data_IF_479450209289
#
_entry.id   IF_479450209289
#
_cell.length_a   1.000
_cell.length_b   1.000
_cell.length_c   1.000
_cell.angle_alpha   90.00
_cell.angle_beta   90.00
_cell.angle_gamma   90.00
#
_symmetry.space_group_name_H-M   'P 1'
#
loop_
_entity.id
_entity.type
_entity.pdbx_description
1 polymer ?
#
# COMPACT_ATOMS: atom_id res chain seq x y z
N UNK A 1 -22.90 14.05 2.62
CA UNK A 1 -23.93 12.95 3.42
C UNK A 1 -22.69 11.88 3.75
N UNK A 2 -22.25 11.61 5.28
CA UNK A 2 -21.62 10.28 5.04
C UNK A 2 -21.90 9.19 4.71
N UNK A 3 -21.46 8.20 4.00
CA UNK A 3 -22.05 7.08 3.88
C UNK A 3 -22.16 6.12 5.24
N UNK A 4 -23.32 5.51 5.31
CA UNK A 4 -24.07 4.98 6.48
C UNK A 4 -22.65 3.60 6.44
N UNK A 5 -22.77 3.31 7.80
CA UNK A 5 -21.48 2.57 8.65
C UNK A 5 -21.75 1.16 7.57
N UNK A 6 -23.13 0.48 7.66
CA UNK A 6 -23.61 -1.03 6.90
C UNK A 6 -22.98 -1.09 5.75
N UNK A 7 -22.51 -0.22 4.81
CA UNK A 7 -22.17 0.08 3.40
C UNK A 7 -20.02 -0.15 3.44
N UNK A 8 -20.25 0.34 4.69
CA UNK A 8 -18.60 -0.04 4.83
C UNK A 8 -18.33 -1.66 5.03
N UNK A 9 -19.15 -1.83 5.50
CA UNK A 9 -19.37 -2.82 6.51
C UNK A 9 -19.27 -4.23 5.69
N UNK A 10 -20.55 -4.08 4.41
CA UNK A 10 -20.47 -4.78 3.10
C UNK A 10 -18.91 -5.44 2.42
N UNK A 11 -18.37 -3.92 2.06
CA UNK A 11 -17.36 -3.69 1.57
C UNK A 11 -16.10 -4.90 2.15
N UNK A 12 -16.05 -5.16 3.23
CA UNK A 12 -15.42 -6.00 4.36
C UNK A 12 -15.53 -7.45 4.17
N UNK A 13 -16.79 -7.91 3.71
CA UNK A 13 -16.65 -8.90 3.95
C UNK A 13 -17.70 -10.04 2.31
N UNK A 14 -17.17 -9.28 1.35
CA UNK A 14 -17.26 -10.04 0.43
C UNK A 14 -15.51 -10.26 -0.14
N UNK A 15 -15.61 -11.41 -0.49
CA UNK A 15 -14.75 -12.64 -1.00
C UNK A 15 -14.21 -12.39 -2.60
N UNK A 16 -12.76 -12.04 -2.17
CA UNK A 16 -12.61 -11.84 -3.35
C UNK A 16 -12.71 -12.25 -4.97
N UNK A 17 -12.82 -11.08 -5.73
CA UNK A 17 -12.76 -11.95 -7.17
C UNK A 17 -11.71 -12.59 -7.39
N UNK A 18 -11.40 -13.27 -8.63
CA UNK A 18 -10.66 -14.25 -9.14
C UNK A 18 -9.41 -13.06 -9.10
N UNK A 19 -9.77 -12.12 -10.17
CA UNK A 19 -8.31 -10.77 -10.51
C UNK A 19 -8.31 -10.14 -8.99
N UNK A 20 -8.67 -10.14 -8.08
CA UNK A 20 -8.72 -9.57 -6.83
C UNK A 20 -7.53 -10.58 -6.11
N UNK A 21 -7.89 -11.89 -5.85
CA UNK A 21 -7.41 -13.26 -5.89
C UNK A 21 -5.70 -13.47 -5.93
N UNK A 22 -5.76 -13.15 -7.27
CA UNK A 22 -4.52 -13.55 -7.80
C UNK A 22 -3.37 -12.36 -7.70
N UNK A 23 -3.50 -10.85 -7.51
CA UNK A 23 -3.54 -9.65 -7.27
C UNK A 23 -2.73 -10.03 -5.68
N UNK A 24 -3.90 -10.72 -5.25
CA UNK A 24 -3.56 -10.48 -3.70
C UNK A 24 -2.15 -11.71 -3.59
N UNK A 25 -2.11 -13.12 -4.16
CA UNK A 25 -1.13 -13.64 -4.02
C UNK A 25 -0.13 -12.91 -4.86
N UNK A 26 0.17 -11.62 -5.94
CA UNK A 26 0.99 -11.40 -6.25
C UNK A 26 1.64 -10.94 -5.20
N UNK A 27 0.74 -9.78 -4.89
CA UNK A 27 1.42 -8.24 -3.60
C UNK A 27 1.93 -9.59 -2.53
N UNK A 28 1.83 -10.90 -1.92
CA UNK A 28 2.60 -11.29 -0.97
C UNK A 28 4.03 -12.04 -1.72
N UNK A 29 4.20 -12.66 -2.97
CA UNK A 29 5.05 -13.06 -3.85
C UNK A 29 6.50 -11.51 -3.39
N UNK A 30 5.67 -10.32 -4.31
CA UNK A 30 6.31 -9.10 -4.74
C UNK A 30 6.84 -8.56 -3.42
N UNK A 31 6.12 -8.38 -2.03
CA UNK A 31 6.70 -7.88 -1.27
C UNK A 31 7.45 -8.88 0.02
N UNK A 32 7.77 -9.93 -0.58
CA UNK A 32 8.39 -10.99 0.23
C UNK A 32 9.70 -11.11 -0.48
N UNK A 33 9.73 -10.91 -1.52
CA UNK A 33 11.02 -11.06 -2.14
C UNK A 33 11.84 -9.32 -2.59
N UNK A 34 11.51 -8.20 -2.59
CA UNK A 34 11.52 -6.99 -2.37
C UNK A 34 11.23 -5.81 -1.20
N UNK A 35 11.11 -7.00 -0.11
CA UNK A 35 11.53 -6.16 1.16
C UNK A 35 12.63 -5.69 1.12
N UNK A 36 12.76 -4.03 1.25
CA UNK A 36 14.40 -3.30 1.27
C UNK A 36 15.09 -3.41 2.77
N UNK A 37 16.45 -3.58 3.09
CA UNK A 37 16.83 -3.80 3.65
C UNK A 37 16.40 -3.06 5.60
N UNK A 38 17.07 -3.31 6.31
CA UNK A 38 16.65 -2.51 7.47
C UNK A 38 17.62 -1.25 7.26
N UNK A 39 17.01 0.07 7.88
CA UNK A 39 17.68 0.87 7.91
C UNK A 39 18.77 0.92 8.87
N UNK A 40 19.75 1.58 8.67
CA UNK A 40 21.25 1.80 9.70
C UNK A 40 20.47 2.08 11.14
N UNK A 41 19.67 3.32 11.64
CA UNK A 41 18.55 3.58 12.95
C UNK A 41 17.12 3.62 12.38
N UNK A 42 16.41 2.55 13.42
CA UNK A 42 15.02 2.53 13.23
C UNK A 42 14.23 3.26 12.48
N UNK A 43 13.52 3.05 11.61
CA UNK A 43 12.38 4.36 11.48
C UNK A 43 11.47 4.73 12.02
N UNK A 44 10.92 5.62 12.73
CA UNK A 44 9.69 6.44 13.64
C UNK A 44 8.55 5.77 13.43
N UNK A 45 8.37 5.28 14.84
CA UNK A 45 6.89 4.63 14.44
C UNK A 45 5.91 5.49 13.37
N UNK A 46 5.91 6.96 13.62
CA UNK A 46 4.88 7.94 12.71
C UNK A 46 5.23 8.39 11.23
N UNK A 47 4.89 8.70 10.43
CA UNK A 47 5.49 9.04 9.19
C UNK A 47 5.78 10.27 9.27
N UNK A 48 4.83 11.37 10.28
CA UNK A 48 5.31 12.78 10.21
C UNK A 48 5.83 12.87 10.59
N UNK A 49 6.40 11.58 12.26
CA UNK A 49 8.00 11.96 13.29
C UNK A 49 9.70 11.84 11.67
N UNK A 50 9.27 11.88 10.39
CA UNK A 50 10.22 11.58 9.95
C UNK A 50 11.17 12.81 9.52
N UNK A 51 12.27 13.02 10.19
CA UNK A 51 12.60 14.48 10.29
C UNK A 51 14.22 14.37 9.16
N UNK A 52 15.08 13.13 8.98
CA UNK A 52 15.95 12.61 8.78
C UNK A 52 16.15 12.64 7.14
N UNK A 53 16.89 13.05 6.59
CA UNK A 53 17.17 13.13 4.85
C UNK A 53 17.11 11.54 4.75
N UNK A 54 17.66 10.98 5.68
CA UNK A 54 18.15 9.42 5.54
C UNK A 54 17.09 8.39 5.19
N UNK A 55 15.71 8.79 6.32
CA UNK A 55 14.64 8.00 6.82
C UNK A 55 13.57 8.69 5.18
N UNK A 56 13.90 10.15 5.23
CA UNK A 56 13.02 10.15 3.82
C UNK A 56 13.09 9.77 2.33
N UNK A 57 14.45 9.76 1.70
CA UNK A 57 15.15 9.44 0.89
C UNK A 57 14.84 7.28 1.01
N UNK A 58 15.10 6.66 1.98
CA UNK A 58 14.91 5.57 2.22
C UNK A 58 13.18 5.16 1.70
N UNK A 59 12.57 5.73 2.16
CA UNK A 59 10.99 5.84 2.24
C UNK A 59 10.30 6.20 1.12
N UNK A 60 10.78 7.47 -0.04
CA UNK A 60 10.70 7.41 -1.07
C UNK A 60 11.60 6.51 -2.08
N UNK A 61 12.36 5.67 -2.34
CA UNK A 61 12.68 5.11 -2.61
C UNK A 61 11.93 3.52 -2.90
N UNK A 62 11.55 3.12 -1.38
CA UNK A 62 10.81 2.02 -1.32
C UNK A 62 9.28 2.37 -1.53
N UNK A 63 8.70 3.55 -1.56
CA UNK A 63 7.09 4.04 -2.38
C UNK A 63 7.51 3.75 -3.74
N UNK A 64 8.66 4.52 -4.35
CA UNK A 64 8.55 4.23 -5.49
C UNK A 64 8.59 2.64 -6.27
N UNK A 65 9.05 1.82 -5.80
CA UNK A 65 9.31 0.54 -6.07
C UNK A 65 7.73 -0.07 -6.11
N UNK A 66 7.49 -0.11 -4.85
CA UNK A 66 5.58 -0.21 -4.40
C UNK A 66 4.96 0.28 -5.45
N UNK A 67 4.92 1.44 -5.92
CA UNK A 67 4.12 2.26 -7.36
C UNK A 67 5.02 1.36 -8.33
N UNK A 68 5.79 1.35 -9.04
CA UNK A 68 6.20 0.77 -10.04
C UNK A 68 5.62 -0.86 -9.80
N UNK A 69 5.20 -1.33 -8.91
CA UNK A 69 4.66 -3.09 -8.95
C UNK A 69 3.40 -2.88 -8.79
N UNK A 70 2.74 -1.54 -9.04
CA UNK A 70 1.34 -1.45 -8.79
C UNK A 70 0.87 -1.73 -7.40
N UNK A 71 1.22 -1.41 -6.27
CA UNK A 71 0.97 -1.81 -5.11
C UNK A 71 0.57 -0.54 -4.42
N UNK A 72 0.73 0.99 -5.24
CA UNK A 72 0.49 2.14 -4.58
C UNK A 72 -0.15 2.93 -5.65
N UNK A 73 -1.63 3.62 -5.53
CA UNK A 73 -2.36 3.92 -6.24
C UNK A 73 -3.35 3.07 -7.33
N UNK A 74 -3.53 2.48 -6.38
CA UNK A 74 -4.09 0.96 -7.31
C UNK A 74 -5.16 1.33 -8.09
N UNK A 75 -6.22 1.91 -7.12
CA UNK A 75 -7.68 2.48 -7.58
C UNK A 75 -7.54 3.84 -8.53
N UNK A 76 -6.68 3.94 -8.51
CA UNK A 76 -6.46 5.83 -9.01
C UNK A 76 -6.67 5.33 -10.47
N UNK A 77 -7.16 6.32 -11.13
CA UNK A 77 -7.34 6.64 -12.78
C UNK A 77 -6.10 6.49 -13.16
N UNK A 78 -5.75 5.78 -14.58
CA UNK A 78 -4.80 6.20 -14.78
C UNK A 78 -4.01 7.69 -15.73
N UNK A 79 -5.62 8.55 -16.23
CA UNK A 79 -5.22 9.61 -16.54
C UNK A 79 -4.62 10.64 -15.32
N UNK A 80 -4.82 10.08 -14.16
CA UNK A 80 -4.20 11.03 -12.82
C UNK A 80 -3.08 10.22 -12.60
N UNK A 81 -2.16 9.25 -13.17
CA UNK A 81 -1.06 8.57 -12.77
C UNK A 81 -1.24 7.37 -11.74
N UNK A 82 -2.65 6.50 -11.49
CA UNK A 82 -2.87 5.40 -11.19
C UNK A 82 -2.49 4.20 -11.75
N UNK A 83 -3.21 3.17 -11.49
CA UNK A 83 -3.07 1.96 -12.02
C UNK A 83 -4.68 1.30 -12.75
N UNK A 84 -5.74 2.36 -12.04
CA UNK A 84 -6.86 2.17 -12.64
C UNK A 84 -7.75 1.16 -12.33
N UNK A 85 -7.48 0.11 -11.62
CA UNK A 85 -8.39 -0.65 -10.86
C UNK A 85 -9.35 -0.72 -9.82
N UNK A 86 -10.23 -1.43 -9.27
CA UNK A 86 -11.32 -1.04 -8.35
C UNK A 86 -11.41 -2.07 -7.31
N UNK A 87 -10.81 -1.80 -6.09
CA UNK A 87 -10.86 -2.53 -4.88
C UNK A 87 -9.81 -3.53 -4.62
N UNK A 88 -8.65 -3.10 -5.54
CA UNK A 88 -7.08 -3.49 -5.19
C UNK A 88 -6.88 -2.42 -3.79
N UNK A 89 -6.57 -1.59 -4.23
CA UNK A 89 -5.93 -1.13 -2.96
C UNK A 89 -6.28 -1.19 -1.61
N UNK A 90 -7.00 -1.78 -0.91
CA UNK A 90 -7.77 -2.01 -0.17
C UNK A 90 -6.62 -3.38 -0.05
N UNK A 91 -6.70 -4.52 -0.93
CA UNK A 91 -5.82 -5.53 -0.78
C UNK A 91 -4.63 -5.31 -0.69
N UNK A 92 -3.99 -4.82 -1.75
CA UNK A 92 -2.23 -4.25 -1.37
C UNK A 92 -1.92 -3.74 -0.18
N UNK A 93 -2.56 -2.78 0.41
CA UNK A 93 -2.85 -2.05 1.89
C UNK A 93 -3.26 -2.93 2.90
N UNK A 94 -3.33 -3.56 2.72
CA UNK A 94 -3.66 -5.31 3.78
C UNK A 94 -2.31 -5.76 3.37
N UNK A 95 -2.30 -6.36 2.39
CA UNK A 95 -1.09 -7.04 2.51
C UNK A 95 0.72 -6.52 3.05
N UNK A 96 0.24 -5.14 2.45
CA UNK A 96 1.98 -4.45 3.21
C UNK A 96 2.02 -4.29 4.55
N UNK A 97 0.62 -4.39 5.03
CA UNK A 97 0.75 -4.65 6.49
C UNK A 97 0.89 -5.81 7.16
N UNK A 98 0.71 -7.22 6.43
CA UNK A 98 0.69 -8.08 7.18
C UNK A 98 2.36 -8.33 6.98
N UNK A 99 2.94 -8.12 5.80
CA UNK A 99 3.98 -8.51 5.78
C UNK A 99 5.32 -7.44 6.57
N UNK A 100 4.85 -6.87 7.01
CA UNK A 100 5.66 -5.80 7.85
C UNK A 100 6.65 -4.97 7.34
N UNK A 101 6.43 -5.03 6.22
CA UNK A 101 7.68 -3.64 5.45
C UNK A 101 7.26 -2.08 5.81
N UNK A 102 8.22 -0.91 5.21
CA UNK A 102 7.87 0.13 5.87
C UNK A 102 6.70 0.53 5.91
N UNK A 103 6.50 1.46 6.39
CA UNK A 103 4.79 2.06 5.80
C UNK A 103 5.10 3.50 4.81
N UNK A 104 4.10 3.59 4.72
CA UNK A 104 3.92 4.99 3.43
C UNK A 104 4.29 6.45 4.07
N UNK A 105 4.83 7.21 3.95
CA UNK A 105 4.35 8.56 4.08
C UNK A 105 3.60 9.14 4.46
N UNK A 106 2.34 9.08 3.37
CA UNK A 106 1.39 10.06 3.50
C UNK A 106 0.23 8.50 2.77
N UNK A 107 -0.36 7.75 4.16
CA UNK A 107 -1.56 7.28 3.49
C UNK A 107 -3.05 7.91 3.31
N UNK A 108 -2.96 8.75 3.55
CA UNK A 108 -4.37 9.42 3.51
C UNK A 108 -4.56 10.02 2.23
N UNK A 109 -5.12 8.88 0.91
CA UNK A 109 -4.88 9.40 -0.39
C UNK A 109 -4.12 8.16 -1.29
N UNK A 110 -3.99 7.43 -0.71
CA UNK A 110 -3.56 6.19 -1.20
C UNK A 110 -4.69 4.69 -1.52
#
# INVERSE_FOLDING_TARGET
MPLPIFLRQLMSTAKDSKDQSEFREYCRAWLGENRPPPTEFPLPQAAYEVMTEDHRAYLVDWQARCYDAGLIATDVDKKYGGHGHDGFQIIASTEVRKAGVPYFINWIGL
#
